data_IF_915187597845
#
_entry.id   IF_915187597845
#
_cell.length_a   1.000
_cell.length_b   1.000
_cell.length_c   1.000
_cell.angle_alpha   90.00
_cell.angle_beta   90.00
_cell.angle_gamma   90.00
#
_symmetry.space_group_name_H-M   'P 1'
#
loop_
_entity.id
_entity.type
_entity.pdbx_description
1 polymer ?
#
# COMPACT_ATOMS: atom_id res chain seq x y z
N UNK A 1 5.32 11.17 -20.22
CA UNK A 1 4.61 11.60 -19.57
C UNK A 1 5.35 11.73 -18.10
N UNK A 2 4.81 13.04 -17.83
CA UNK A 2 5.71 13.57 -16.47
C UNK A 2 3.91 13.59 -15.77
N UNK A 3 4.21 13.10 -14.81
CA UNK A 3 3.33 13.04 -13.72
C UNK A 3 3.98 13.72 -12.68
N UNK A 4 3.06 14.11 -11.55
CA UNK A 4 3.29 15.43 -10.60
C UNK A 4 2.37 14.42 -9.53
N UNK A 5 3.53 14.41 -8.46
CA UNK A 5 3.13 13.57 -6.90
C UNK A 5 3.31 15.00 -5.94
N UNK A 6 1.62 15.04 -5.61
CA UNK A 6 1.51 16.15 -4.26
C UNK A 6 0.96 15.31 -2.86
N UNK A 7 1.23 15.19 -2.23
CA UNK A 7 0.98 14.84 -0.75
C UNK A 7 0.00 16.09 0.08
N UNK A 8 -0.94 16.34 0.26
CA UNK A 8 -1.43 17.36 1.01
C UNK A 8 -2.63 16.39 1.43
N UNK A 9 -3.02 17.51 2.93
CA UNK A 9 -3.86 16.96 4.18
C UNK A 9 -5.56 17.17 3.58
N UNK A 10 -6.33 16.95 3.92
CA UNK A 10 -7.84 17.60 3.99
C UNK A 10 -7.85 18.09 5.36
N UNK A 11 -8.70 19.33 4.35
CA UNK A 11 -9.18 20.27 6.07
C UNK A 11 -10.14 19.50 6.68
N UNK A 12 -10.39 20.35 8.36
CA UNK A 12 -11.25 19.85 8.79
C UNK A 12 -12.54 20.03 8.59
N UNK A 13 -12.51 21.02 7.25
CA UNK A 13 -13.95 20.97 6.59
C UNK A 13 -14.05 20.35 5.44
N UNK A 14 -13.35 19.41 5.44
CA UNK A 14 -13.69 17.73 4.18
C UNK A 14 -13.25 18.63 3.05
N UNK A 15 -12.56 19.84 2.75
CA UNK A 15 -12.00 20.53 1.70
C UNK A 15 -10.39 20.01 1.38
N UNK A 16 -10.32 19.63 0.12
CA UNK A 16 -8.72 19.72 -0.28
C UNK A 16 -8.20 20.74 -1.51
N UNK A 17 -7.20 21.92 -0.84
CA UNK A 17 -7.06 23.25 -2.16
C UNK A 17 -5.79 22.58 -2.64
N UNK A 18 -5.65 22.49 -3.67
CA UNK A 18 -4.54 22.33 -5.02
C UNK A 18 -4.05 23.65 -5.83
N UNK A 19 -3.15 24.29 -5.42
CA UNK A 19 -2.39 24.92 -6.85
C UNK A 19 -1.87 24.69 -7.12
N UNK A 20 -1.70 25.00 -8.81
CA UNK A 20 -1.27 23.83 -9.18
C UNK A 20 0.32 25.61 -10.36
N UNK A 21 1.00 24.52 -10.91
CA UNK A 21 1.93 25.75 -11.36
C UNK A 21 2.11 26.51 -12.80
N UNK A 22 2.15 27.69 -12.73
CA UNK A 22 1.40 28.33 -14.07
C UNK A 22 1.82 27.87 -15.36
N UNK A 23 2.87 27.33 -15.73
CA UNK A 23 3.23 26.24 -16.34
C UNK A 23 2.37 25.06 -16.99
N UNK A 24 1.57 25.10 -16.29
CA UNK A 24 -0.39 23.79 -16.53
C UNK A 24 -0.86 25.16 -16.77
N UNK A 25 -1.04 26.54 -17.04
CA UNK A 25 -2.25 26.58 -16.80
C UNK A 25 -2.66 26.85 -18.93
N UNK A 26 -3.68 26.68 -18.96
CA UNK A 26 -4.94 26.06 -19.95
C UNK A 26 -4.26 24.39 -21.15
N UNK A 27 -3.83 23.77 -20.27
CA UNK A 27 -3.66 22.42 -20.13
C UNK A 27 -4.71 21.80 -19.67
N UNK A 28 -4.89 20.15 -20.01
CA UNK A 28 -6.15 19.81 -19.87
C UNK A 28 -5.50 18.54 -18.82
N UNK A 29 -5.74 18.57 -17.35
CA UNK A 29 -5.32 17.98 -16.05
C UNK A 29 -5.85 17.05 -15.33
N UNK A 30 -5.54 15.85 -15.50
CA UNK A 30 -6.40 14.63 -15.12
C UNK A 30 -5.53 14.84 -13.10
N UNK A 31 -6.74 14.94 -12.45
CA UNK A 31 -6.66 14.56 -10.75
C UNK A 31 -7.23 13.17 -10.36
N UNK A 32 -6.25 12.62 -9.68
CA UNK A 32 -6.43 10.71 -8.88
C UNK A 32 -6.35 11.05 -7.56
N UNK A 33 -7.45 10.84 -7.14
CA UNK A 33 -7.57 10.99 -5.15
C UNK A 33 -7.47 9.66 -5.55
N UNK A 34 -6.78 8.95 -4.70
CA UNK A 34 -6.48 8.12 -3.74
C UNK A 34 -6.58 8.15 -2.05
N UNK A 35 -7.25 7.59 -1.91
CA UNK A 35 -7.95 7.23 -0.41
C UNK A 35 -6.56 6.78 0.86
N UNK A 36 -5.15 7.29 1.00
CA UNK A 36 -4.68 6.80 1.99
C UNK A 36 -5.38 6.47 3.22
N UNK A 37 -5.52 4.95 3.32
CA UNK A 37 -5.87 4.42 4.18
C UNK A 37 -4.32 4.38 5.29
N UNK A 38 -4.58 5.00 6.63
CA UNK A 38 -3.40 4.81 7.70
C UNK A 38 -3.36 3.32 7.82
N UNK A 39 -2.01 2.84 7.30
CA UNK A 39 -1.68 1.35 7.81
C UNK A 39 -2.17 1.28 9.04
N UNK A 40 -2.92 0.91 9.43
CA UNK A 40 -3.30 0.49 11.39
C UNK A 40 -1.77 -0.12 11.87
N UNK A 41 -1.04 0.70 12.47
CA UNK A 41 -0.26 0.49 13.03
C UNK A 41 -0.63 -0.01 14.41
N UNK A 42 -1.31 -1.35 14.33
CA UNK A 42 -1.45 -1.90 15.58
C UNK A 42 -0.60 -1.91 16.80
N UNK A 43 -1.00 -1.52 17.73
CA UNK A 43 0.40 -1.59 18.96
C UNK A 43 0.27 -3.09 19.12
N UNK A 44 1.75 -3.08 19.82
CA UNK A 44 2.01 -4.84 20.10
C UNK A 44 1.21 -5.21 20.87
N UNK A 45 -0.13 -4.75 22.14
CA UNK A 45 -0.86 -5.09 22.26
C UNK A 45 -2.32 -5.66 21.58
N UNK A 46 -2.56 -4.38 20.85
CA UNK A 46 -3.35 -4.87 19.57
C UNK A 46 -3.06 -6.26 18.66
N UNK A 47 -1.63 -6.21 18.22
CA UNK A 47 -1.21 -7.57 17.42
C UNK A 47 -0.79 -8.46 18.08
N UNK A 48 -0.77 -8.43 19.59
CA UNK A 48 -1.01 -9.63 20.19
C UNK A 48 -2.18 -10.47 20.51
N UNK A 49 -3.38 -9.51 20.60
CA UNK A 49 -4.68 -10.04 20.48
C UNK A 49 -4.94 -10.31 19.39
N UNK A 50 -5.17 -9.84 18.16
CA UNK A 50 -5.35 -10.67 16.89
C UNK A 50 -4.45 -11.99 16.50
N UNK A 51 -3.43 -11.95 17.18
CA UNK A 51 -2.71 -13.04 16.75
C UNK A 51 -3.48 -14.38 17.94
N UNK A 52 -3.97 -14.09 19.24
CA UNK A 52 -5.06 -14.42 19.65
C UNK A 52 -5.83 -15.44 19.51
N UNK A 53 -6.63 -14.27 18.54
CA UNK A 53 -7.83 -14.26 17.59
C UNK A 53 -7.65 -15.13 16.43
N UNK A 54 -6.68 -15.45 15.72
CA UNK A 54 -6.55 -15.66 14.62
C UNK A 54 -5.62 -17.23 14.75
N UNK A 55 -4.73 -17.57 15.86
CA UNK A 55 -4.50 -18.53 16.55
C UNK A 55 -5.52 -19.71 16.97
N UNK A 56 -5.02 -20.98 16.18
CA UNK A 56 -5.97 -22.48 16.21
C UNK A 56 -6.79 -22.09 15.13
N UNK A 57 -7.18 -21.28 13.97
CA UNK A 57 -8.13 -21.35 12.99
C UNK A 57 -7.63 -22.10 11.63
N UNK A 58 -6.61 -22.32 11.53
CA UNK A 58 -5.23 -22.74 10.74
C UNK A 58 -5.56 -24.19 10.96
N UNK A 59 -6.00 -25.38 10.43
CA UNK A 59 -5.45 -26.45 10.13
C UNK A 59 -4.37 -26.44 9.82
N UNK A 60 -3.27 -27.80 10.75
CA UNK A 60 -2.18 -28.38 10.71
C UNK A 60 -2.36 -28.93 8.88
N UNK A 61 -1.44 -28.39 8.13
CA UNK A 61 -1.85 -28.53 6.89
C UNK A 61 -0.54 -29.62 6.46
N UNK A 62 -0.50 -30.84 6.95
CA UNK A 62 0.57 -31.65 6.38
C UNK A 62 0.63 -32.20 5.24
N UNK A 63 0.11 -31.76 4.47
CA UNK A 63 0.14 -31.81 2.87
C UNK A 63 1.35 -30.78 2.18
N UNK A 64 1.48 -29.50 3.10
CA UNK A 64 1.77 -28.12 2.39
C UNK A 64 3.72 -28.95 2.51
N UNK A 65 4.27 -29.32 1.57
CA UNK A 65 5.69 -29.17 1.49
C UNK A 65 6.03 -27.81 1.46
N UNK A 66 6.41 -26.93 2.23
CA UNK A 66 7.21 -25.42 1.99
C UNK A 66 8.33 -26.06 1.05
N UNK A 67 7.87 -25.23 -0.58
CA UNK A 67 9.26 -25.50 -1.53
C UNK A 67 10.21 -24.92 -0.42
N UNK A 68 11.48 -25.64 -0.75
CA UNK A 68 12.85 -25.41 0.31
C UNK A 68 13.14 -24.59 -0.92
N UNK A 69 14.45 -23.65 -0.30
CA UNK A 69 15.27 -22.76 -0.67
C UNK A 69 15.94 -23.03 -2.15
N UNK A 70 15.71 -24.22 -2.69
CA UNK A 70 15.81 -24.40 -4.11
C UNK A 70 15.25 -23.90 -5.03
N UNK A 71 13.72 -23.64 -4.55
CA UNK A 71 12.73 -23.04 -5.62
C UNK A 71 12.54 -21.37 -6.19
N UNK A 72 14.13 -20.91 -6.20
CA UNK A 72 14.01 -19.39 -7.00
C UNK A 72 13.90 -19.37 -8.27
N UNK A 73 13.01 -18.66 -8.68
CA UNK A 73 12.92 -18.15 -9.76
C UNK A 73 13.79 -17.79 -10.50
N UNK A 74 14.25 -18.79 -12.05
CA UNK A 74 15.55 -18.19 -11.81
C UNK A 74 15.15 -17.40 -13.24
N UNK A 75 15.86 -15.72 -12.78
CA UNK A 75 15.48 -14.54 -13.85
C UNK A 75 16.89 -14.32 -15.08
N UNK A 76 16.65 -14.63 -16.34
CA UNK A 76 17.55 -14.16 -17.14
C UNK A 76 18.09 -12.94 -17.19
N UNK A 77 19.49 -12.95 -16.80
CA UNK A 77 20.04 -12.05 -16.72
C UNK A 77 19.87 -11.22 -17.90
N UNK A 78 19.48 -9.49 -17.86
CA UNK A 78 19.88 -8.92 -19.34
C UNK A 78 21.19 -8.40 -19.80
N UNK A 79 21.65 -8.84 -20.29
CA UNK A 79 22.64 -8.64 -20.57
C UNK A 79 22.64 -7.74 -21.84
#
# INVERSE_FOLDING_TARGET
MSSYEMRARVGEDGKLEVVLPSELAGSEVRLVIERVSARVRRSKEQWREFVRSVAGSIPDFPDVVRPGPDSFEHRESID
#
